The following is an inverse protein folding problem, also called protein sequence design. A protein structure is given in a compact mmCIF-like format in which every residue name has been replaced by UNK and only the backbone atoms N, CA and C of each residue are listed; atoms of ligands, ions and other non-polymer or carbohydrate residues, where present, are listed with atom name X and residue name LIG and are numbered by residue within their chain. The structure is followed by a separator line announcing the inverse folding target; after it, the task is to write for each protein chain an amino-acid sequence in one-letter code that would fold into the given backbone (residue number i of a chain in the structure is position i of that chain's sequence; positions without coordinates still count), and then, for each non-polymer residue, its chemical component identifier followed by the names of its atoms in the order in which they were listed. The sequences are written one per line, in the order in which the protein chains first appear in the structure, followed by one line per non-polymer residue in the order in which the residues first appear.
data_IF_666424457160
#
_entry.id   IF_666424457160
#
_cell.length_a   1.000
_cell.length_b   1.000
_cell.length_c   1.000
_cell.angle_alpha   90.00
_cell.angle_beta   90.00
_cell.angle_gamma   90.00
#
_symmetry.space_group_name_H-M   'P 1'
#
loop_
_entity.id
_entity.type
_entity.pdbx_description
1 polymer ?
#
# COMPACT_ATOMS: atom_id res chain seq x y z
N UNK A 1 67.09 -15.78 -45.08
CA UNK A 1 66.35 -14.53 -44.90
C UNK A 1 65.10 -14.59 -43.44
N UNK A 2 64.10 -15.48 -43.95
CA UNK A 2 62.67 -16.40 -43.71
C UNK A 2 63.10 -16.77 -42.03
N UNK A 3 64.19 -17.11 -41.74
CA UNK A 3 64.37 -17.84 -40.09
C UNK A 3 64.88 -16.35 -39.35
N UNK A 4 65.43 -15.46 -40.15
CA UNK A 4 65.79 -14.12 -39.04
C UNK A 4 64.74 -13.40 -38.93
N UNK A 5 63.81 -12.70 -40.07
CA UNK A 5 62.17 -12.43 -39.81
C UNK A 5 61.30 -12.88 -38.92
N UNK A 6 61.54 -14.69 -39.00
CA UNK A 6 60.12 -14.80 -37.85
C UNK A 6 61.16 -14.87 -36.27
N UNK A 7 62.50 -15.01 -36.18
CA UNK A 7 63.19 -14.11 -34.98
C UNK A 7 62.75 -13.05 -34.35
N UNK A 8 63.20 -12.06 -35.61
CA UNK A 8 63.05 -10.64 -34.93
C UNK A 8 61.27 -10.27 -34.44
N UNK A 9 60.25 -10.88 -35.13
CA UNK A 9 58.77 -10.77 -35.07
C UNK A 9 58.19 -11.63 -33.95
N UNK A 10 59.05 -12.49 -33.21
CA UNK A 10 58.86 -13.10 -32.25
C UNK A 10 58.56 -12.64 -30.96
N UNK A 11 59.52 -11.87 -30.83
CA UNK A 11 59.22 -10.86 -29.04
C UNK A 11 58.56 -10.29 -29.31
N UNK A 12 57.64 -9.46 -30.11
CA UNK A 12 56.50 -8.54 -30.23
C UNK A 12 55.43 -9.42 -29.50
N UNK A 13 55.07 -10.67 -30.80
CA UNK A 13 54.13 -11.27 -30.30
C UNK A 13 54.23 -12.16 -28.73
N UNK A 14 55.00 -12.69 -28.65
CA UNK A 14 55.47 -13.33 -27.25
C UNK A 14 54.98 -12.48 -26.10
N UNK A 15 55.30 -11.27 -26.44
CA UNK A 15 55.56 -9.79 -25.26
C UNK A 15 53.68 -9.95 -25.35
N UNK A 16 53.04 -9.67 -26.51
CA UNK A 16 51.64 -9.18 -26.46
C UNK A 16 50.89 -10.49 -26.03
N UNK A 17 51.31 -11.79 -26.15
CA UNK A 17 50.84 -13.05 -25.57
C UNK A 17 50.52 -12.77 -24.12
N UNK A 18 52.12 -12.89 -23.49
CA UNK A 18 51.98 -12.29 -21.94
C UNK A 18 51.29 -11.09 -21.43
N UNK A 19 51.17 -10.41 -22.34
CA UNK A 19 50.40 -9.18 -21.83
C UNK A 19 49.15 -9.56 -21.78
N UNK A 20 48.67 -9.78 -23.25
CA UNK A 20 47.06 -10.38 -22.74
C UNK A 20 47.16 -11.46 -21.84
N UNK A 21 47.43 -12.75 -21.65
CA UNK A 21 47.03 -13.36 -20.81
C UNK A 21 47.33 -13.04 -18.92
N UNK A 22 48.48 -12.47 -18.76
CA UNK A 22 48.56 -11.93 -17.55
C UNK A 22 47.52 -11.19 -17.23
N UNK A 23 47.03 -10.03 -18.14
CA UNK A 23 45.58 -9.52 -17.64
C UNK A 23 44.29 -9.80 -17.90
N UNK A 24 44.51 -10.65 -18.74
CA UNK A 24 43.35 -11.75 -18.17
C UNK A 24 42.88 -12.37 -17.43
N UNK A 25 43.81 -13.03 -16.42
CA UNK A 25 44.25 -13.43 -15.50
C UNK A 25 43.90 -12.48 -14.08
N UNK A 26 44.39 -11.51 -14.22
CA UNK A 26 44.21 -10.51 -13.28
C UNK A 26 42.87 -10.14 -13.42
N UNK A 27 42.22 -9.91 -14.56
CA UNK A 27 40.99 -9.23 -14.52
C UNK A 27 40.00 -10.76 -13.42
N UNK A 28 39.95 -11.74 -14.15
CA UNK A 28 39.47 -12.72 -13.65
C UNK A 28 39.48 -13.16 -12.45
N UNK A 29 40.95 -12.42 -11.27
CA UNK A 29 41.39 -12.96 -10.26
C UNK A 29 40.57 -11.82 -9.46
N UNK A 30 39.90 -10.54 -9.58
CA UNK A 30 38.95 -9.71 -9.33
C UNK A 30 37.59 -10.33 -8.80
N UNK A 31 37.16 -11.55 -9.88
CA UNK A 31 35.86 -12.37 -9.41
C UNK A 31 35.97 -13.57 -8.55
N UNK A 32 37.09 -14.57 -9.00
CA UNK A 32 37.44 -15.14 -8.53
C UNK A 32 38.92 -16.07 -7.56
N UNK A 33 39.12 -16.77 -7.04
CA UNK A 33 37.93 -17.44 -6.18
C UNK A 33 36.76 -16.24 -5.47
N UNK A 34 35.74 -18.06 -5.50
CA UNK A 34 34.99 -16.86 -4.60
C UNK A 34 34.56 -17.00 -3.11
N UNK A 35 35.38 -17.93 -2.74
CA UNK A 35 35.74 -18.31 -1.05
C UNK A 35 37.01 -18.41 -0.97
N UNK A 36 37.10 -18.05 0.54
CA UNK A 36 38.65 -17.87 1.08
C UNK A 36 39.18 -19.35 0.67
N UNK A 37 40.72 -19.41 0.65
CA UNK A 37 41.58 -20.92 0.16
C UNK A 37 42.57 -20.64 1.18
N UNK A 38 42.60 -21.41 2.07
CA UNK A 38 43.83 -21.84 2.59
C UNK A 38 44.58 -23.18 2.25
N UNK A 39 45.92 -23.59 2.41
CA UNK A 39 46.92 -24.23 2.21
C UNK A 39 47.48 -24.20 3.78
N UNK A 40 47.27 -25.30 4.76
CA UNK A 40 47.31 -25.75 6.15
C UNK A 40 46.81 -24.42 6.70
N UNK A 41 47.62 -24.14 7.40
CA UNK A 41 47.54 -22.64 8.27
C UNK A 41 47.51 -21.30 7.95
N UNK A 42 48.26 -21.36 6.15
CA UNK A 42 48.83 -19.90 5.55
C UNK A 42 47.66 -19.80 4.54
N UNK A 43 47.03 -18.17 4.52
CA UNK A 43 45.80 -17.75 3.66
C UNK A 43 46.66 -17.80 2.04
N UNK A 44 45.89 -18.24 1.16
CA UNK A 44 46.45 -18.09 0.13
C UNK A 44 46.18 -16.55 -0.42
N UNK A 45 47.61 -15.86 -0.92
CA UNK A 45 47.39 -14.00 -1.23
C UNK A 45 46.11 -13.99 -2.27
N UNK A 46 45.65 -13.16 -2.48
CA UNK A 46 44.11 -12.49 -3.25
C UNK A 46 43.05 -13.64 -3.28
N UNK A 47 42.94 -14.28 -2.12
CA UNK A 47 41.74 -15.13 -2.08
C UNK A 47 41.12 -14.85 -0.67
N UNK A 48 39.42 -14.70 -0.64
CA UNK A 48 38.73 -14.49 -2.23
C UNK A 48 38.95 -13.27 -2.85
N UNK A 49 38.29 -13.67 -4.28
CA UNK A 49 38.82 -12.22 -5.35
C UNK A 49 38.18 -10.83 -4.67
N UNK A 50 38.53 -10.15 -5.04
CA UNK A 50 38.45 -8.61 -4.73
C UNK A 50 37.38 -7.99 -4.33
N UNK A 51 36.15 -8.37 -5.65
CA UNK A 51 34.65 -7.80 -5.83
C UNK A 51 33.95 -8.76 -4.48
N UNK A 52 34.41 -10.13 -4.60
CA UNK A 52 33.02 -10.92 -3.57
C UNK A 52 33.63 -10.27 -1.84
N UNK A 53 34.95 -10.06 -1.77
CA UNK A 53 35.64 -9.38 -0.49
C UNK A 53 34.96 -8.12 -0.02
N UNK A 54 35.10 -7.37 -0.86
CA UNK A 54 33.88 -5.97 -0.70
C UNK A 54 32.52 -5.96 -1.44
N UNK A 55 31.98 -6.99 -1.55
CA UNK A 55 30.44 -7.05 -1.54
C UNK A 55 29.76 -5.85 -0.67
N UNK A 56 30.06 -5.91 1.01
CA UNK A 56 29.51 -4.75 2.00
C UNK A 56 29.24 -3.60 1.44
N UNK A 57 30.57 -3.27 1.24
CA UNK A 57 30.85 -2.24 0.75
C UNK A 57 30.08 -1.53 -0.43
N UNK A 58 30.52 -2.61 -1.64
CA UNK A 58 29.67 -2.31 -2.61
C UNK A 58 27.70 -1.61 -1.90
N UNK A 59 27.41 -2.62 -1.28
CA UNK A 59 26.07 -3.48 -0.91
C UNK A 59 25.80 -1.75 -0.19
N UNK A 60 26.76 -1.26 0.71
CA UNK A 60 26.21 -0.02 1.26
C UNK A 60 26.79 1.25 0.20
N UNK A 61 27.05 1.23 -0.63
CA UNK A 61 27.18 2.24 -1.66
C UNK A 61 25.73 2.46 -2.56
N UNK A 62 25.86 1.23 -2.90
CA UNK A 62 24.19 1.16 -3.75
C UNK A 62 23.18 1.13 -3.03
N UNK A 63 23.15 1.05 -2.18
CA UNK A 63 21.88 1.33 -1.25
C UNK A 63 21.72 2.82 -0.37
N UNK A 64 22.61 3.36 -0.42
CA UNK A 64 23.16 5.04 0.00
C UNK A 64 22.51 5.58 -1.46
N UNK A 65 23.27 4.99 -2.50
CA UNK A 65 22.72 6.09 -3.63
C UNK A 65 21.32 6.02 -4.44
N UNK A 66 20.48 4.87 -3.56
CA UNK A 66 18.92 4.65 -4.43
C UNK A 66 18.27 5.07 -3.44
N UNK A 67 19.04 4.81 -2.14
CA UNK A 67 17.82 5.35 -0.94
C UNK A 67 17.63 7.31 -1.26
N UNK A 68 18.86 7.64 -1.09
CA UNK A 68 18.87 8.99 -1.05
C UNK A 68 18.63 9.83 -2.39
N UNK A 69 18.44 9.23 -3.47
CA UNK A 69 18.90 10.06 -4.58
C UNK A 69 17.41 9.52 -6.04
N UNK A 70 17.17 8.46 -5.58
CA UNK A 70 16.05 7.68 -6.72
C UNK A 70 14.79 7.40 -5.83
N UNK A 71 14.49 7.25 -4.83
CA UNK A 71 13.11 6.98 -3.95
C UNK A 71 12.94 7.87 -3.15
N UNK A 72 12.91 8.65 -3.03
CA UNK A 72 12.79 10.22 -1.81
C UNK A 72 11.43 9.77 -1.38
N UNK A 73 11.30 10.64 -0.06
CA UNK A 73 9.74 10.85 0.30
C UNK A 73 8.61 11.25 -0.49
N UNK A 74 9.21 12.60 -1.14
CA UNK A 74 8.58 13.63 -1.97
C UNK A 74 8.27 12.99 -3.34
N UNK A 75 9.31 11.96 -3.89
CA UNK A 75 8.78 11.62 -5.32
C UNK A 75 7.55 10.54 -4.81
N UNK A 76 7.93 9.83 -3.83
CA UNK A 76 6.76 8.85 -3.83
C UNK A 76 5.45 9.86 -3.20
N UNK A 77 5.29 10.86 -2.48
CA UNK A 77 3.96 11.49 -2.02
C UNK A 77 3.69 11.68 -3.64
N UNK A 78 4.89 12.15 -4.13
CA UNK A 78 4.21 13.30 -5.87
C UNK A 78 3.39 11.79 -6.54
N UNK A 79 4.01 10.78 -6.72
CA UNK A 79 3.60 9.46 -7.54
C UNK A 79 2.07 8.81 -6.91
N UNK A 80 1.90 9.57 -5.50
CA UNK A 80 0.86 9.02 -5.24
C UNK A 80 -0.23 10.32 -5.11
N UNK A 81 0.15 11.00 -4.82
CA UNK A 81 -1.03 12.63 -5.42
C UNK A 81 -1.70 12.70 -6.68
N UNK A 82 -0.83 11.83 -7.53
CA UNK A 82 -1.34 12.01 -9.32
C UNK A 82 -2.13 10.67 -9.59
N UNK A 83 -2.23 9.77 -8.47
CA UNK A 83 -2.99 8.50 -8.46
C UNK A 83 -4.64 8.81 -8.60
N UNK A 84 -5.51 9.04 -9.63
CA UNK A 84 -6.68 9.20 -9.07
C UNK A 84 -7.51 8.48 -9.05
N UNK A 85 -7.69 7.31 -7.60
CA UNK A 85 -8.05 6.34 -7.38
C UNK A 85 -9.44 6.25 -7.41
N UNK A 86 -9.99 5.15 -8.62
CA UNK A 86 -11.14 4.94 -8.75
C UNK A 86 -12.10 4.35 -7.49
N UNK A 87 -12.67 4.81 -6.77
CA UNK A 87 -13.28 3.67 -5.26
C UNK A 87 -14.26 3.05 -5.87
N UNK A 88 -15.03 3.35 -6.81
CA UNK A 88 -16.29 2.13 -7.26
C UNK A 88 -15.57 0.93 -7.73
N UNK A 89 -14.16 1.33 -8.30
CA UNK A 89 -13.81 0.17 -9.01
C UNK A 89 -13.07 -0.95 -7.75
N UNK A 90 -12.28 -0.26 -6.77
CA UNK A 90 -11.37 -0.63 -5.74
C UNK A 90 -12.70 -1.54 -4.52
N UNK A 91 -13.86 -1.04 -4.58
CA UNK A 91 -15.23 -1.74 -4.01
C UNK A 91 -15.72 -2.53 -4.28
N UNK A 92 -15.45 -3.10 -5.80
CA UNK A 92 -16.67 -3.98 -6.67
C UNK A 92 -16.59 -4.56 -6.49
N UNK A 93 -15.09 -5.28 -5.22
CA UNK A 93 -15.07 -7.10 -4.97
C UNK A 93 -15.46 -7.19 -3.60
N UNK A 94 -15.43 -6.12 -2.94
CA UNK A 94 -15.91 -6.17 -1.23
C UNK A 94 -17.65 -5.93 -0.80
N UNK A 95 -17.94 -6.72 -0.39
CA UNK A 95 -19.45 -6.76 0.47
C UNK A 95 -18.70 -5.99 1.43
N UNK A 96 -19.84 -5.53 2.12
CA UNK A 96 -20.14 -4.38 3.59
C UNK A 96 -19.48 -5.57 4.50
N UNK A 97 -19.80 -6.59 4.44
CA UNK A 97 -19.50 -7.36 5.92
C UNK A 97 -17.70 -7.96 5.35
N UNK A 98 -17.31 -8.11 4.14
CA UNK A 98 -16.12 -8.33 4.01
C UNK A 98 -15.28 -6.71 4.81
N UNK A 99 -15.62 -5.70 4.74
CA UNK A 99 -14.74 -4.62 4.90
C UNK A 99 -15.21 -4.83 6.74
N UNK A 100 -16.26 -4.95 7.62
CA UNK A 100 -16.52 -5.10 8.75
C UNK A 100 -16.03 -6.48 9.29
N UNK A 101 -15.41 -7.46 8.96
CA UNK A 101 -14.58 -8.70 8.92
C UNK A 101 -13.47 -8.37 9.65
N UNK A 102 -12.60 -7.47 8.49
CA UNK A 102 -11.57 -6.99 8.85
C UNK A 102 -11.07 -6.06 10.22
N UNK A 103 -12.19 -5.15 10.68
CA UNK A 103 -12.24 -4.42 11.61
C UNK A 103 -13.08 -4.88 12.84
N UNK A 104 -14.04 -5.76 12.86
CA UNK A 104 -14.84 -6.17 13.60
C UNK A 104 -14.50 -7.51 13.88
N UNK A 105 -13.48 -8.20 14.30
CA UNK A 105 -13.44 -9.66 14.69
C UNK A 105 -14.27 -9.93 15.51
N UNK A 106 -15.25 -9.67 16.49
CA UNK A 106 -15.93 -9.82 17.66
C UNK A 106 -16.90 -9.64 17.24
N UNK A 107 -17.73 -9.21 16.46
CA UNK A 107 -18.89 -8.67 15.88
C UNK A 107 -19.61 -7.33 16.52
N UNK A 108 -18.40 -6.63 17.65
CA UNK A 108 -19.02 -5.42 18.78
C UNK A 108 -19.47 -4.20 18.16
N UNK A 109 -18.55 -4.02 17.21
CA UNK A 109 -18.84 -3.08 16.47
C UNK A 109 -20.22 -3.10 15.52
N UNK A 110 -20.46 -4.22 15.00
CA UNK A 110 -21.37 -3.97 14.33
C UNK A 110 -23.19 -3.90 15.52
N UNK A 111 -22.81 -4.09 16.48
CA UNK A 111 -23.91 -4.33 18.06
C UNK A 111 -23.96 -2.80 18.74
N UNK A 112 -22.82 -2.08 18.54
CA UNK A 112 -22.08 -0.84 19.17
C UNK A 112 -23.37 0.09 18.18
N UNK A 113 -22.76 0.26 16.47
CA UNK A 113 -23.57 0.47 15.66
C UNK A 113 -25.16 0.82 15.48
N UNK A 114 -25.77 -0.23 15.83
CA UNK A 114 -26.91 -0.61 16.00
C UNK A 114 -27.34 0.11 17.21
N UNK A 115 -26.62 0.07 18.65
CA UNK A 115 -26.79 1.14 19.81
C UNK A 115 -26.75 2.06 19.60
N UNK A 116 -25.85 3.16 19.10
CA UNK A 116 -25.67 3.97 18.54
C UNK A 116 -26.88 4.77 17.32
N UNK A 117 -27.26 4.68 16.61
CA UNK A 117 -28.47 4.98 15.68
C UNK A 117 -29.83 4.88 16.25
N UNK A 118 -29.56 3.46 17.27
CA UNK A 118 -31.02 3.50 18.02
C UNK A 118 -31.26 4.43 18.92
N UNK A 119 -30.01 5.12 19.77
CA UNK A 119 -30.49 5.95 20.72
C UNK A 119 -30.51 7.06 20.01
N UNK A 120 -29.55 7.67 19.17
CA UNK A 120 -29.57 9.02 18.07
C UNK A 120 -31.49 8.63 17.30
N UNK A 121 -31.67 7.74 16.70
CA UNK A 121 -33.07 7.77 16.61
C UNK A 121 -34.23 8.00 17.57
N UNK A 122 -34.18 7.34 18.94
CA UNK A 122 -34.90 7.45 20.17
C UNK A 122 -34.94 9.02 20.48
N UNK A 123 -33.86 9.68 20.58
CA UNK A 123 -33.73 10.98 21.14
C UNK A 123 -34.33 11.84 20.37
N UNK A 124 -34.16 11.79 19.01
CA UNK A 124 -35.28 12.44 17.85
C UNK A 124 -36.62 12.13 17.96
N UNK A 125 -36.86 10.99 18.11
CA UNK A 125 -37.89 10.87 18.40
C UNK A 125 -38.89 11.21 19.51
N UNK A 126 -38.10 10.87 20.67
CA UNK A 126 -38.80 11.76 22.07
C UNK A 126 -38.91 13.32 21.82
N UNK A 127 -37.98 13.77 21.33
CA UNK A 127 -37.63 14.79 21.11
C UNK A 127 -39.20 15.74 20.17
N UNK A 128 -38.94 15.18 19.15
CA UNK A 128 -40.45 15.67 18.15
C UNK A 128 -41.79 15.47 18.93
N UNK A 129 -42.05 14.95 19.66
CA UNK A 129 -43.13 14.90 20.64
C UNK A 129 -44.49 14.66 19.58
N UNK A 130 -44.64 13.27 19.68
CA UNK A 130 -45.34 12.61 18.14
C UNK A 130 -46.51 12.60 19.06
N UNK A 131 -46.84 12.46 20.14
CA UNK A 131 -47.85 12.26 21.20
C UNK A 131 -48.65 13.61 20.58
N UNK A 132 -48.13 15.16 20.54
CA UNK A 132 -48.94 16.18 20.39
C UNK A 132 -49.15 16.50 19.06
N UNK A 133 -48.35 16.07 17.66
CA UNK A 133 -48.55 16.27 16.61
C UNK A 133 -49.77 14.86 16.35
N UNK A 134 -49.71 13.99 16.41
CA UNK A 134 -50.67 12.66 16.65
C UNK A 134 -52.08 13.20 17.25
N UNK A 135 -52.42 13.51 18.54
CA UNK A 135 -53.23 14.55 19.06
C UNK A 135 -53.57 15.50 18.30
N UNK A 136 -53.34 16.64 17.46
CA UNK A 136 -53.54 17.67 16.77
C UNK A 136 -54.18 17.72 16.10
N UNK A 137 -53.11 15.96 14.84
CA UNK A 137 -54.14 15.94 13.64
C UNK A 137 -55.04 14.66 14.05
N UNK A 138 -55.49 14.53 14.71
CA UNK A 138 -57.05 13.30 15.28
C UNK A 138 -57.99 14.37 15.11
N UNK A 139 -57.60 15.59 15.89
CA UNK A 139 -58.64 16.78 16.28
C UNK A 139 -59.05 17.35 14.89
N UNK A 140 -58.08 17.95 14.02
CA UNK A 140 -58.32 18.71 12.55
C UNK A 140 -59.04 17.68 11.95
N UNK A 141 -59.12 16.15 12.13
CA UNK A 141 -59.59 15.33 11.24
C UNK A 141 -60.97 15.42 11.74
N UNK A 142 -60.91 15.23 13.18
CA UNK A 142 -62.73 14.90 13.92
C UNK A 142 -63.47 15.88 13.45
N UNK A 143 -62.47 17.53 13.55
CA UNK A 143 -63.25 18.40 13.30
C UNK A 143 -64.43 18.40 11.65
N UNK A 144 -63.06 18.34 11.01
CA UNK A 144 -63.62 18.42 9.87
C UNK A 144 -64.56 16.69 9.37
N UNK A 145 -64.42 16.08 9.82
CA UNK A 145 -65.95 14.90 9.69
C UNK A 145 -66.82 15.29 10.74
N UNK A 146 -66.91 16.22 11.50
CA UNK A 146 -67.84 16.67 12.14
C UNK A 146 -69.29 17.20 11.45
N UNK A 147 -68.87 17.70 10.46
CA UNK A 147 -70.58 18.20 9.53
C UNK A 147 -70.99 16.90 8.74
N UNK A 148 -70.21 15.58 8.50
CA UNK A 148 -70.74 14.37 7.79
C UNK A 148 -71.36 13.79 8.91
N UNK A 149 -71.40 13.37 9.83
CA UNK A 149 -71.63 13.19 11.23
C UNK A 149 -73.33 13.45 11.32
N UNK A 150 -73.93 14.38 10.82
CA UNK A 150 -75.17 14.99 11.20
C UNK A 150 -75.57 15.34 12.30
N UNK A 151 -76.55 14.11 12.31
CA UNK A 151 -77.29 14.15 13.78
C UNK A 151 -76.14 13.48 14.95
N UNK A 152 -74.90 12.81 14.73
CA UNK A 152 -74.87 12.74 15.80
C UNK A 152 -73.75 13.51 15.96
N UNK A 153 -73.28 14.37 15.54
CA UNK A 153 -72.41 15.44 15.99
C UNK A 153 -72.79 16.23 16.94
N UNK A 154 -73.85 16.15 16.87
CA UNK A 154 -74.57 17.14 18.71
C UNK A 154 -73.80 16.47 19.86
N UNK A 155 -73.73 15.19 19.37
CA UNK A 155 -73.17 14.29 20.96
C UNK A 155 -71.70 14.41 21.24
N UNK A 156 -71.22 14.54 20.03
CA UNK A 156 -69.58 14.92 20.33
C UNK A 156 -69.25 16.05 20.50
N UNK A 157 -69.17 16.79 21.47
CA UNK A 157 -68.75 18.54 22.08
C UNK A 157 -67.33 18.29 21.76
N UNK A 158 -67.06 19.40 21.49
CA UNK A 158 -65.13 19.97 21.22
C UNK A 158 -64.33 19.37 22.26
N UNK A 159 -65.27 19.35 23.90
CA UNK A 159 -64.54 19.24 24.88
C UNK A 159 -64.52 17.59 24.91
N UNK A 160 -65.00 16.39 24.54
CA UNK A 160 -64.80 15.35 24.07
C UNK A 160 -63.73 14.70 23.27
N UNK A 161 -63.49 15.97 22.35
CA UNK A 161 -62.61 15.69 21.06
C UNK A 161 -61.29 15.93 21.88
N UNK A 162 -60.95 17.13 22.69
CA UNK A 162 -59.80 17.52 23.18
C UNK A 162 -59.61 16.57 24.11
N UNK A 163 -60.26 15.94 25.20
CA UNK A 163 -60.37 14.74 26.26
C UNK A 163 -59.57 13.21 25.47
N UNK A 164 -60.36 13.01 24.69
CA UNK A 164 -59.59 11.89 23.65
C UNK A 164 -58.59 12.41 23.01
N UNK A 165 -58.25 13.32 22.68
CA UNK A 165 -56.82 14.13 22.11
C UNK A 165 -55.90 13.64 23.25
N UNK A 166 -55.68 14.71 23.83
CA UNK A 166 -55.35 14.61 25.51
C UNK A 166 -54.53 13.38 26.14
N UNK A 167 -55.72 12.23 26.25
CA UNK A 167 -55.57 11.15 26.36
C UNK A 167 -54.62 10.53 25.50
N UNK A 168 -54.77 10.62 24.43
CA UNK A 168 -54.37 9.62 22.72
C UNK A 168 -52.53 10.75 22.98
N UNK A 169 -52.04 11.54 23.02
CA UNK A 169 -51.10 12.64 23.63
C UNK A 169 -50.20 11.83 24.33
N UNK A 170 -50.92 11.63 25.99
CA UNK A 170 -50.51 11.21 26.73
C UNK A 170 -49.76 9.59 26.83
N UNK A 171 -50.72 8.56 26.23
CA UNK A 171 -50.58 7.45 25.91
C UNK A 171 -49.78 6.67 24.75
N UNK A 172 -49.53 7.94 24.18
CA UNK A 172 -48.78 7.85 22.78
C UNK A 172 -47.25 8.10 23.38
N UNK A 173 -47.15 9.26 23.93
CA UNK A 173 -45.65 9.26 24.51
C UNK A 173 -45.24 8.41 25.56
N UNK A 174 -46.48 8.15 26.59
CA UNK A 174 -45.87 7.13 27.26
C UNK A 174 -45.37 5.57 26.71
N UNK A 175 -46.45 4.82 25.58
CA UNK A 175 -46.16 3.99 24.91
C UNK A 175 -44.09 4.37 23.90
N UNK A 176 -44.02 5.55 23.76
CA UNK A 176 -43.44 5.78 22.82
C UNK A 176 -41.47 5.66 23.76
N UNK A 177 -42.06 6.02 25.64
CA UNK A 177 -41.06 5.74 26.27
C UNK A 177 -40.78 4.05 26.53
N UNK A 178 -42.01 3.45 27.02
CA UNK A 178 -41.34 2.00 27.28
C UNK A 178 -41.13 1.00 26.30
N UNK A 179 -41.62 1.32 24.73
CA UNK A 179 -41.38 0.69 23.75
C UNK A 179 -40.75 1.07 22.41
N UNK A 180 -40.84 2.45 22.65
CA UNK A 180 -40.18 3.06 21.91
C UNK A 180 -38.33 2.73 21.21
N UNK A 181 -37.83 2.69 22.15
CA UNK A 181 -36.15 2.05 21.57
C UNK A 181 -35.91 0.49 21.36
N UNK A 182 -37.06 -0.36 21.55
CA UNK A 182 -36.95 -2.04 21.37
C UNK A 182 -37.52 -1.74 19.70
N UNK A 183 -38.69 -1.20 19.77
CA UNK A 183 -39.19 -1.20 18.44
C UNK A 183 -38.13 -0.33 16.98
N UNK A 184 -37.28 0.52 17.24
CA UNK A 184 -36.16 1.40 16.39
C UNK A 184 -35.45 0.57 16.44
N UNK A 185 -34.70 -0.52 17.69
CA UNK A 185 -33.45 -1.32 17.75
C UNK A 185 -33.77 -2.40 16.51
N UNK A 186 -35.21 -3.55 16.80
CA UNK A 186 -35.24 -4.13 15.90
C UNK A 186 -34.99 -4.05 14.27
N UNK A 187 -35.66 -2.19 13.96
CA UNK A 187 -36.01 -1.77 12.63
C UNK A 187 -34.96 -2.08 12.62
N UNK A 188 -33.85 -0.91 13.23
CA UNK A 188 -31.87 -0.61 12.74
C UNK A 188 -31.20 -1.72 12.61
N UNK A 189 -31.36 -2.88 13.45
CA UNK A 189 -30.54 -3.65 13.26
C UNK A 189 -31.04 -5.36 12.01
N UNK A 190 -32.19 -5.31 11.75
CA UNK A 190 -32.58 -5.75 10.64
C UNK A 190 -32.50 -4.96 9.00
N UNK A 191 -32.51 -3.51 9.04
CA UNK A 191 -31.81 -2.68 8.42
C UNK A 191 -30.27 -3.04 8.24
N UNK A 192 -29.15 -3.51 9.31
CA UNK A 192 -28.13 -3.27 8.97
C UNK A 192 -27.76 -4.77 9.05
N UNK A 193 -28.70 -6.42 9.05
CA UNK A 193 -28.40 -7.32 8.69
C UNK A 193 -28.26 -7.11 7.07
N UNK A 194 -29.53 -6.86 6.75
CA UNK A 194 -29.72 -6.56 4.97
C UNK A 194 -28.39 -5.78 4.56
N UNK A 195 -28.03 -4.75 4.77
CA UNK A 195 -26.98 -4.06 4.45
C UNK A 195 -25.00 -5.12 4.41
N UNK A 196 -25.57 -5.80 5.17
CA UNK A 196 -24.06 -6.85 5.47
C UNK A 196 -23.88 -7.89 3.93
N UNK A 197 -24.99 -8.05 3.39
CA UNK A 197 -25.02 -9.13 2.46
C UNK A 197 -24.94 -7.84 1.03
N UNK A 198 -24.89 -6.78 1.10
CA UNK A 198 -25.02 -5.34 0.02
C UNK A 198 -23.40 -5.56 -0.62
N UNK A 199 -23.42 -5.90 -1.86
CA UNK A 199 -22.27 -4.70 -2.34
C UNK A 199 -22.24 -3.27 -2.25
N UNK A 200 -20.49 -3.22 -1.62
CA UNK A 200 -20.31 -1.92 -1.97
C UNK A 200 -20.56 -0.78 -2.50
N UNK A 201 -20.24 -1.14 -3.85
CA UNK A 201 -20.30 -0.66 -4.97
C UNK A 201 -21.65 0.34 -5.14
N UNK A 202 -23.07 -0.83 -4.41
CA UNK A 202 -24.31 -0.60 -4.68
C UNK A 202 -24.99 0.60 -3.50
N UNK A 203 -23.90 0.57 -2.23
CA UNK A 203 -24.63 1.18 -1.58
C UNK A 203 -23.65 2.31 -1.52
N UNK A 204 -22.75 2.86 -2.30
CA UNK A 204 -22.27 4.02 -2.85
C UNK A 204 -23.09 4.45 -4.47
N UNK A 205 -23.72 4.25 -4.58
CA UNK A 205 -24.34 4.98 -5.83
C UNK A 205 -24.83 6.39 -5.59
N UNK A 206 -25.00 6.74 -4.40
CA UNK A 206 -24.84 7.82 -4.16
C UNK A 206 -23.90 8.80 -4.14
N UNK A 207 -24.24 10.21 -5.43
CA UNK A 207 -22.96 10.88 -5.87
C UNK A 207 -22.71 11.70 -4.06
N UNK A 208 -23.22 11.61 -3.20
CA UNK A 208 -23.02 12.34 -2.22
C UNK A 208 -22.25 11.20 -1.41
N UNK A 209 -22.29 10.06 -0.98
CA UNK A 209 -21.52 8.74 -0.13
C UNK A 209 -19.89 8.77 -1.50
N UNK A 210 -20.17 8.84 -2.48
CA UNK A 210 -19.47 8.58 -3.48
C UNK A 210 -17.81 9.64 -3.40
N UNK A 211 -18.48 10.81 -3.49
CA UNK A 211 -17.82 12.03 -3.17
C UNK A 211 -17.21 11.93 -1.99
N UNK A 212 -17.83 11.78 -1.01
CA UNK A 212 -16.95 11.37 0.85
C UNK A 212 -15.99 10.19 0.87
N UNK A 213 -16.27 9.36 0.16
CA UNK A 213 -15.71 8.20 0.21
C UNK A 213 -14.27 8.55 -0.39
N UNK A 214 -14.37 9.15 -1.49
CA UNK A 214 -13.21 9.43 -2.57
C UNK A 214 -12.20 10.15 -1.73
N UNK A 215 -12.61 11.43 -1.02
CA UNK A 215 -11.96 12.71 -0.22
C UNK A 215 -11.30 11.45 1.06
N UNK A 216 -12.27 10.96 1.69
CA UNK A 216 -11.71 10.10 2.82
C UNK A 216 -10.86 8.81 2.15
N UNK A 217 -10.74 8.42 1.20
CA UNK A 217 -9.90 6.99 0.97
C UNK A 217 -9.01 7.70 0.59
N UNK A 218 -8.86 8.85 -0.38
CA UNK A 218 -7.55 9.59 -1.19
C UNK A 218 -6.73 10.27 0.12
N UNK A 219 -7.34 11.02 1.02
CA UNK A 219 -6.46 11.31 2.76
C UNK A 219 -5.69 10.43 3.39
N UNK A 220 -7.03 9.38 4.04
CA UNK A 220 -6.52 7.88 4.52
C UNK A 220 -5.84 7.53 3.53
N UNK A 221 -5.72 6.90 2.46
CA UNK A 221 -4.15 6.58 1.95
C UNK A 221 -2.88 7.05 1.44
N UNK A 222 -3.48 8.66 1.72
CA UNK A 222 -1.85 9.87 1.45
C UNK A 222 -1.41 9.53 2.80
N UNK A 223 -2.10 9.81 3.78
CA UNK A 223 -1.79 10.28 5.30
C UNK A 223 -1.02 8.56 5.36
N UNK A 224 -1.69 7.17 5.37
CA UNK A 224 -1.11 6.23 5.67
C UNK A 224 0.04 5.58 5.13
N UNK A 225 0.71 5.97 3.39
CA UNK A 225 1.74 5.62 2.94
C UNK A 225 2.52 7.08 3.37
N UNK A 226 2.13 8.21 3.94
CA UNK A 226 3.47 8.85 4.25
C UNK A 226 4.22 8.56 5.55
N UNK A 227 3.14 7.99 6.57
CA UNK A 227 3.40 7.06 7.85
C UNK A 227 3.98 5.63 7.80
N UNK A 228 3.58 5.21 6.42
CA UNK A 228 4.08 3.58 6.02
C UNK A 228 6.06 4.08 4.98
N UNK A 229 5.95 4.88 4.83
CA UNK A 229 7.08 5.62 4.00
C UNK A 229 8.36 5.57 4.97
N UNK A 230 8.31 6.37 6.15
CA UNK A 230 8.76 6.99 7.22
C UNK A 230 9.93 5.97 7.49
N UNK A 231 8.75 4.56 7.67
CA UNK A 231 9.66 3.44 8.03
C UNK A 231 10.15 2.54 7.19
N UNK A 232 10.50 3.19 6.22
CA UNK A 232 10.90 2.14 4.81
C UNK A 232 12.14 2.86 4.57
N UNK A 233 13.28 1.55 4.95
CA UNK A 233 14.57 2.18 4.79
C UNK A 233 15.04 1.59 3.33
N UNK A 234 15.05 2.18 2.60
CA UNK A 234 14.90 1.88 1.21
C UNK A 234 16.75 1.85 0.80
N UNK A 235 17.67 2.12 1.49
CA UNK A 235 19.06 2.07 1.37
C UNK A 235 18.89 0.64 2.05
N UNK A 236 18.95 0.48 3.46
CA UNK A 236 18.82 -0.83 4.06
C UNK A 236 18.32 -1.88 3.28
N UNK A 237 17.17 -1.76 2.92
CA UNK A 237 16.36 -3.25 1.95
C UNK A 237 17.18 -3.15 0.50
N UNK A 238 18.48 -2.30 -0.08
CA UNK A 238 18.98 -2.39 -1.50
C UNK A 238 20.12 -3.16 -0.45
N UNK A 239 20.98 -2.41 0.39
CA UNK A 239 21.38 -3.30 0.93
C UNK A 239 22.02 -4.60 1.35
N UNK A 240 20.99 -4.88 2.18
CA UNK A 240 20.25 -6.51 2.63
C UNK A 240 20.38 -7.18 1.07
N UNK A 241 19.34 -6.71 0.11
CA UNK A 241 19.06 -7.52 -0.44
C UNK A 241 20.49 -7.84 -1.61
N UNK A 242 21.59 -6.80 -2.26
CA UNK A 242 22.67 -6.77 -2.36
C UNK A 242 23.73 -7.83 -1.78
N UNK A 243 23.84 -7.80 -0.22
CA UNK A 243 24.77 -8.87 0.57
C UNK A 243 23.98 -10.04 0.59
N UNK A 244 22.47 -9.90 0.52
CA UNK A 244 21.67 -11.46 0.31
C UNK A 244 22.24 -12.41 -1.22
N UNK A 245 22.77 -11.51 -2.23
CA UNK A 245 23.55 -12.31 -3.65
C UNK A 245 23.93 -12.98 -3.39
N UNK A 246 24.05 -14.10 -3.84
CA UNK A 246 25.12 -15.24 -4.30
C UNK A 246 26.36 -14.75 -4.90
N UNK A 247 27.41 -15.25 -4.91
CA UNK A 247 28.93 -14.22 -5.62
C UNK A 247 29.26 -14.57 -7.03
N UNK A 248 27.99 -15.07 -7.49
CA UNK A 248 27.64 -15.76 -8.73
C UNK A 248 27.11 -14.38 -9.47
N UNK A 249 25.93 -13.96 -9.00
CA UNK A 249 25.18 -13.08 -8.82
C UNK A 249 25.66 -11.90 -9.00
N UNK A 250 26.28 -11.48 -7.85
CA UNK A 250 27.15 -10.14 -7.88
C UNK A 250 28.04 -10.27 -9.19
N UNK A 251 28.84 -10.95 -9.43
CA UNK A 251 29.91 -11.54 -10.72
C UNK A 251 29.07 -11.07 -11.26
N UNK A 252 27.82 -11.34 -12.10
CA UNK A 252 27.42 -11.37 -13.16
C UNK A 252 26.46 -10.06 -13.36
N UNK A 253 26.08 -9.32 -12.38
CA UNK A 253 26.04 -7.60 -12.03
C UNK A 253 27.24 -7.06 -12.12
N UNK A 254 28.00 -7.06 -11.60
CA UNK A 254 29.15 -6.12 -11.86
C UNK A 254 29.55 -6.19 -13.53
N UNK A 255 29.96 -7.48 -13.78
CA UNK A 255 30.05 -7.35 -15.63
C UNK A 255 29.46 -7.42 -16.45
N UNK A 256 28.59 -7.30 -16.02
CA UNK A 256 26.69 -6.95 -17.21
C UNK A 256 27.02 -4.93 -17.29
N UNK A 257 27.45 -4.33 -16.44
CA UNK A 257 27.96 -2.77 -16.42
C UNK A 257 29.56 -2.77 -16.64
N UNK A 258 30.56 -3.90 -16.44
CA UNK A 258 32.06 -3.17 -16.32
C UNK A 258 32.94 -4.25 -18.04
N UNK A 259 32.15 -5.13 -17.92
CA UNK A 259 32.74 -5.81 -19.04
C UNK A 259 33.36 -5.49 -20.40
N UNK A 260 32.78 -4.37 -20.78
CA UNK A 260 34.01 -3.42 -22.00
C UNK A 260 35.11 -2.73 -21.59
N UNK A 261 35.15 -2.37 -20.29
CA UNK A 261 36.06 -1.77 -19.50
C UNK A 261 37.44 -2.49 -19.23
N UNK A 262 36.38 -3.84 -18.21
CA UNK A 262 37.57 -4.38 -18.02
C UNK A 262 38.53 -5.55 -19.53
N UNK A 263 37.90 -5.62 -20.49
CA UNK A 263 38.38 -5.92 -21.57
C UNK A 263 39.10 -5.15 -22.14
N UNK A 264 38.92 -3.90 -22.17
CA UNK A 264 40.03 -2.69 -22.79
C UNK A 264 41.11 -2.87 -21.90
N UNK A 265 40.85 -2.90 -20.85
CA UNK A 265 42.31 -2.86 -19.62
C UNK A 265 43.04 -4.56 -20.52
N UNK A 266 42.53 -5.80 -20.81
CA UNK A 266 43.31 -6.72 -20.99
C UNK A 266 44.01 -6.48 -22.52
N UNK A 267 43.01 -5.94 -23.66
CA UNK A 267 43.60 -5.48 -24.55
C UNK A 267 44.90 -4.11 -24.56
N UNK A 268 44.89 -3.61 -23.79
CA UNK A 268 45.91 -2.40 -23.54
C UNK A 268 47.20 -3.33 -23.34
N UNK A 269 46.94 -4.46 -22.08
CA UNK A 269 48.13 -4.96 -21.88
C UNK A 269 48.78 -6.13 -22.63
N UNK A 270 48.04 -6.44 -24.13
CA UNK A 270 48.51 -7.13 -25.40
C UNK A 270 49.28 -6.13 -25.91
N UNK A 271 48.57 -4.73 -25.98
CA UNK A 271 49.21 -3.67 -27.17
C UNK A 271 50.84 -3.19 -26.14
N UNK A 272 50.95 -2.78 -24.35
CA UNK A 272 51.89 -2.44 -23.87
C UNK A 272 52.91 -3.73 -23.93
N UNK A 273 52.72 -5.21 -24.58
CA UNK A 273 53.38 -6.60 -24.03
C UNK A 273 54.13 -6.61 -25.77
N UNK A 274 53.14 -6.00 -26.15
CA UNK A 274 53.73 -6.12 -28.14
C UNK A 274 54.67 -4.83 -28.34
N UNK A 275 54.16 -3.46 -27.85
CA UNK A 275 55.61 -2.00 -27.89
C UNK A 275 57.16 -2.82 -26.97
N UNK A 276 56.39 -3.26 -25.99
CA UNK A 276 57.83 -3.65 -24.82
C UNK A 276 58.83 -5.21 -25.87
N UNK A 277 58.22 -5.74 -26.14
CA UNK A 277 58.60 -6.81 -27.38
C UNK A 277 59.27 -5.74 -28.53
N UNK A 278 58.75 -5.11 -29.23
CA UNK A 278 59.46 -4.29 -30.06
C UNK A 278 60.55 -3.67 -29.76
N UNK A 279 60.23 -2.92 -28.46
CA UNK A 279 62.21 -2.35 -28.09
C UNK A 279 62.65 -3.35 -27.41
N UNK A 280 62.52 -4.25 -27.30
CA UNK A 280 63.51 -5.40 -27.10
C UNK A 280 63.89 -5.96 -28.30
N UNK A 281 64.12 -5.62 -29.54
CA UNK A 281 64.44 -5.94 -30.64
C UNK A 281 66.16 -4.88 -30.95
N UNK A 282 65.40 -3.44 -30.21
CA UNK A 282 66.51 -2.49 -30.47
C UNK A 282 67.49 -2.38 -29.25
N UNK A 283 67.36 -3.14 -28.45
CA UNK A 283 68.13 -3.11 -27.25
C UNK A 283 68.83 -4.31 -26.97
#
# INVERSE_FOLDING_TARGET
MFLHVLKIISGPIIGAIIGYVTNYIAVKMLFRPYKQKRIGKLKIPFTPGIIPKRQPQIAKAVGKAVGENLFTEEDIKKSFSVMEFNVKSLLKDYTFLDVLSKFDKDGTLCEKGVDYVTDKLYEELKSADLGTIIAEQGEKVFLKKKASLGMMAMFIGDKLISNVADELKSKTNEYIEENGREIIKAKVKDKFEKLKGENLSEICNNKLIEGLLNDFISKFLLNFIQKGVEKIDVSKVVEDKVNAMDVKELEKLCLSVMKKELNAVVDLGALIGFVLGIINIFI
#
